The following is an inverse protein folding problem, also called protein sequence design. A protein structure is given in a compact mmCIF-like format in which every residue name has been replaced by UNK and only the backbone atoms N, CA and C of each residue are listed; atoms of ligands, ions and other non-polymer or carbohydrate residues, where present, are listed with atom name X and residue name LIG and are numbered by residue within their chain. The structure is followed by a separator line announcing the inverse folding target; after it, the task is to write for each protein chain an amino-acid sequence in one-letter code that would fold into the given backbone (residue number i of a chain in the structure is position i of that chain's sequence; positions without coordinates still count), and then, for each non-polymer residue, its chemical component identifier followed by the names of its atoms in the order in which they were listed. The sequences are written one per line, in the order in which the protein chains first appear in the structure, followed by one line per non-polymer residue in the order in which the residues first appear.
data_IF_096414704711
#
_entry.id   IF_096414704711
#
_cell.length_a   1.000
_cell.length_b   1.000
_cell.length_c   1.000
_cell.angle_alpha   90.00
_cell.angle_beta   90.00
_cell.angle_gamma   90.00
#
_symmetry.space_group_name_H-M   'P 1'
#
loop_
_entity.id
_entity.type
_entity.pdbx_description
1 polymer ?
#
# COMPACT_ATOMS: atom_id res chain seq x y z
N UNK A 1 16.20 9.19 -0.80
CA UNK A 1 14.68 8.38 -0.65
C UNK A 1 14.12 9.08 -0.66
N UNK A 2 12.41 8.80 -1.43
CA UNK A 2 11.40 9.94 -1.51
C UNK A 2 10.64 9.73 -0.69
N UNK A 3 9.93 10.53 -0.03
CA UNK A 3 8.83 10.11 1.30
C UNK A 3 7.65 9.76 0.55
N UNK A 4 6.79 8.80 1.03
CA UNK A 4 5.51 8.72 0.51
C UNK A 4 4.41 8.44 1.29
N UNK A 5 3.11 8.81 1.26
CA UNK A 5 1.88 8.77 2.07
C UNK A 5 1.41 7.14 1.71
N UNK A 6 1.47 6.18 2.74
CA UNK A 6 0.91 4.99 2.49
C UNK A 6 -0.83 4.66 3.05
N UNK A 7 -2.16 4.32 1.65
CA UNK A 7 -3.42 4.77 2.58
C UNK A 7 -3.75 3.15 2.59
N UNK A 8 -4.78 2.72 2.87
CA UNK A 8 -5.47 1.47 3.18
C UNK A 8 -6.98 1.83 2.75
N UNK A 9 -7.19 0.64 1.87
CA UNK A 9 -9.13 0.83 2.34
C UNK A 9 -9.74 0.04 3.36
N UNK A 10 -10.68 1.08 3.45
CA UNK A 10 -11.67 0.82 4.56
C UNK A 10 -12.79 0.94 4.14
N UNK A 11 -14.20 0.36 4.95
CA UNK A 11 -15.64 0.19 4.57
C UNK A 11 -15.87 0.85 5.93
N UNK A 12 -16.31 2.25 6.09
CA UNK A 12 -17.00 2.75 6.93
C UNK A 12 -18.71 2.51 7.29
N UNK A 13 -18.96 2.28 8.85
CA UNK A 13 -19.97 1.55 9.03
C UNK A 13 -21.37 2.43 8.15
N UNK A 14 -22.43 1.30 8.05
CA UNK A 14 -23.48 1.75 6.95
C UNK A 14 -22.82 2.35 5.68
N UNK A 15 -21.88 2.20 5.03
CA UNK A 15 -21.66 2.52 3.81
C UNK A 15 -21.30 1.46 2.40
N UNK A 16 -22.03 1.23 1.48
CA UNK A 16 -21.34 0.12 0.86
C UNK A 16 -20.25 -0.08 0.41
N UNK A 17 -19.23 1.32 0.00
CA UNK A 17 -18.34 1.95 -1.08
C UNK A 17 -16.89 1.80 -0.02
N UNK A 18 -16.08 1.31 -0.58
CA UNK A 18 -14.93 1.23 0.51
C UNK A 18 -14.11 2.36 0.29
N UNK A 19 -13.52 3.09 1.09
CA UNK A 19 -12.55 4.77 0.82
C UNK A 19 -11.52 4.76 0.78
N UNK A 20 -10.50 4.92 0.40
CA UNK A 20 -8.84 4.95 0.60
C UNK A 20 -8.95 6.01 2.29
N UNK A 21 -8.22 5.95 2.85
CA UNK A 21 -7.92 6.54 4.24
C UNK A 21 -6.40 6.58 4.46
N UNK A 22 -5.79 7.77 4.46
CA UNK A 22 -4.36 7.70 5.28
C UNK A 22 -4.03 6.39 5.63
N UNK A 23 -3.39 6.02 6.01
CA UNK A 23 -2.66 5.47 7.42
C UNK A 23 -1.42 5.57 7.71
N UNK A 24 -0.86 6.10 6.94
CA UNK A 24 0.57 6.72 7.44
C UNK A 24 1.53 6.96 7.14
N UNK A 25 3.32 7.20 6.98
CA UNK A 25 4.23 7.53 6.01
C UNK A 25 5.01 6.73 5.89
N UNK A 26 5.98 7.07 4.76
CA UNK A 26 7.30 6.02 5.01
C UNK A 26 8.08 6.56 4.24
N UNK A 27 9.15 6.08 4.11
CA UNK A 27 10.37 6.18 2.80
C UNK A 27 10.60 5.24 2.06
N UNK A 28 10.34 5.35 0.45
CA UNK A 28 10.33 5.07 -0.52
C UNK A 28 11.84 4.46 -0.66
N UNK A 29 11.90 3.04 -1.08
CA UNK A 29 13.06 2.66 -1.47
C UNK A 29 13.06 2.40 -3.37
N UNK A 30 12.14 1.44 -3.55
CA UNK A 30 11.74 0.65 -5.09
C UNK A 30 10.74 0.07 -5.75
N UNK A 31 10.62 0.10 -6.73
CA UNK A 31 9.30 -1.06 -6.76
C UNK A 31 9.66 -2.73 -7.12
N UNK A 32 8.82 -3.10 -6.48
CA UNK A 32 8.42 -4.73 -6.58
C UNK A 32 7.53 -5.58 -7.29
N UNK A 33 6.85 -6.31 -7.32
CA UNK A 33 5.88 -7.31 -7.50
C UNK A 33 5.72 -8.24 -6.07
N UNK A 34 4.18 -8.54 -6.22
CA UNK A 34 3.99 -9.50 -4.87
C UNK A 34 2.64 -10.51 -5.94
N UNK A 35 2.31 -11.46 -4.71
CA UNK A 35 1.61 -12.48 -5.28
C UNK A 35 0.14 -12.41 -4.36
N UNK A 36 -0.64 -12.88 -4.55
CA UNK A 36 -1.78 -13.29 -3.99
C UNK A 36 -2.61 -14.42 -4.29
N UNK A 37 -2.63 -15.27 -3.76
CA UNK A 37 -3.37 -16.12 -4.04
C UNK A 37 -4.98 -16.03 -3.84
N UNK A 38 -6.34 -16.35 -4.37
CA UNK A 38 -7.31 -16.00 -3.88
C UNK A 38 -8.37 -17.34 -4.77
N UNK A 39 -9.60 -17.13 -4.00
CA UNK A 39 -10.20 -18.65 -4.50
C UNK A 39 -10.78 -18.99 -5.97
N UNK A 40 -10.23 -17.57 -6.42
CA UNK A 40 -10.60 -17.71 -8.01
C UNK A 40 -9.04 -18.08 -8.92
N UNK A 41 -8.08 -18.12 -8.03
CA UNK A 41 -6.67 -18.37 -8.84
C UNK A 41 -5.92 -17.25 -8.13
N UNK A 42 -4.38 -17.64 -8.76
CA UNK A 42 -3.26 -16.68 -8.46
C UNK A 42 -3.61 -15.18 -9.07
N UNK A 43 -3.30 -13.82 -8.30
CA UNK A 43 -3.10 -12.88 -8.99
C UNK A 43 -1.60 -12.70 -8.62
N UNK A 44 -0.92 -11.77 -8.80
CA UNK A 44 0.22 -10.91 -8.54
C UNK A 44 -0.22 -9.19 -9.30
N UNK A 45 0.62 -8.48 -8.39
CA UNK A 45 0.62 -6.96 -8.35
C UNK A 45 2.02 -6.37 -8.48
N UNK A 46 1.60 -5.01 -8.44
CA UNK A 46 2.76 -3.59 -8.55
C UNK A 46 2.89 -3.27 -6.96
N UNK A 47 4.07 -3.39 -6.46
CA UNK A 47 4.44 -2.55 -5.29
C UNK A 47 5.10 -1.62 -5.13
N UNK A 48 5.38 -0.99 -4.60
CA UNK A 48 6.09 -0.19 -3.67
C UNK A 48 6.75 -0.98 -2.41
N UNK A 49 8.24 -1.09 -2.06
CA UNK A 49 8.62 -1.53 -1.21
C UNK A 49 9.30 -0.29 -0.23
N UNK A 50 8.87 -0.19 0.98
CA UNK A 50 8.78 0.78 1.63
C UNK A 50 9.55 1.06 3.63
N UNK A 51 10.32 1.56 3.73
CA UNK A 51 11.05 1.46 4.77
C UNK A 51 9.60 2.53 5.90
N UNK A 52 9.05 1.63 6.57
CA UNK A 52 8.34 2.38 7.87
C UNK A 52 9.01 3.02 8.79
N UNK A 53 8.08 3.71 9.70
CA UNK A 53 8.84 4.91 10.40
C UNK A 53 10.06 4.07 11.69
N UNK A 54 8.96 2.70 12.01
CA UNK A 54 9.45 1.90 12.99
C UNK A 54 10.90 0.94 12.50
N UNK A 55 11.40 1.12 11.28
CA UNK A 55 12.41 0.68 10.61
C UNK A 55 11.93 -0.74 9.88
N UNK A 56 10.74 -1.04 10.20
CA UNK A 56 10.24 -2.25 9.10
C UNK A 56 10.08 -2.08 7.51
N UNK A 57 10.28 -2.98 6.82
CA UNK A 57 10.23 -2.86 5.36
C UNK A 57 8.87 -3.72 5.21
N UNK A 58 7.82 -2.70 4.60
CA UNK A 58 6.78 -3.23 3.42
C UNK A 58 6.19 -3.61 2.57
N UNK A 59 5.92 -4.30 1.97
CA UNK A 59 5.29 -3.98 -0.05
C UNK A 59 3.95 -3.47 0.68
N UNK A 60 3.80 -2.65 -0.57
CA UNK A 60 2.53 -1.72 -0.55
C UNK A 60 2.11 -1.51 -2.00
N UNK A 61 1.00 -2.05 -2.12
CA UNK A 61 0.56 -1.84 -3.25
C UNK A 61 0.13 -0.61 -3.75
N UNK A 62 1.19 -0.22 -5.22
CA UNK A 62 1.50 0.80 -5.90
C UNK A 62 -0.15 1.57 -6.27
N UNK A 63 -1.31 1.13 -5.65
CA UNK A 63 -2.37 1.70 -5.43
C UNK A 63 -2.37 2.68 -4.80
N UNK A 64 -1.83 2.42 -3.38
CA UNK A 64 -1.95 2.69 -2.19
C UNK A 64 -0.45 3.51 -1.69
N UNK A 65 -0.11 3.99 -2.79
CA UNK A 65 1.10 4.82 -2.31
C UNK A 65 1.34 6.40 -3.31
N UNK A 66 1.38 7.44 -2.37
CA UNK A 66 1.70 8.50 -2.89
C UNK A 66 2.79 9.21 -2.38
N UNK A 67 3.74 9.31 -3.80
CA UNK A 67 4.79 10.56 -3.53
C UNK A 67 4.62 11.55 -2.87
N UNK A 68 4.60 12.51 -1.75
CA UNK A 68 5.13 13.90 -1.04
C UNK A 68 6.21 14.49 -2.03
N UNK A 69 5.73 15.21 -2.51
CA UNK A 69 6.73 16.37 -3.25
C UNK A 69 6.69 17.38 -1.81
#
# INVERSE_FOLDING_TARGET
MEKVEIYKWERPAGITKMVKVKETEGMFIEFGCDYMEFESGAGNYSTGIVEMPDGSIRNVPVELLKFIR
#
